data_IF_450465131650
#
_entry.id   IF_450465131650
#
_cell.length_a   1.000
_cell.length_b   1.000
_cell.length_c   1.000
_cell.angle_alpha   90.00
_cell.angle_beta   90.00
_cell.angle_gamma   90.00
#
_symmetry.space_group_name_H-M   'P 1'
#
loop_
_entity.id
_entity.type
_entity.pdbx_description
1 polymer ?
#
# COMPACT_ATOMS: atom_id res chain seq x y z
N UNK A 1 -14.35 -45.31 -4.77
CA UNK A 1 -13.56 -44.75 -6.36
C UNK A 1 -12.30 -43.85 -6.46
N UNK A 2 -11.36 -44.52 -6.44
CA UNK A 2 -10.40 -43.95 -5.89
C UNK A 2 -9.36 -44.11 -6.64
N UNK A 3 -8.44 -42.51 -7.08
CA UNK A 3 -7.59 -42.64 -8.68
C UNK A 3 -6.37 -41.98 -7.89
N UNK A 4 -5.46 -42.65 -8.36
CA UNK A 4 -3.81 -42.32 -8.08
C UNK A 4 -3.43 -40.68 -8.54
N UNK A 5 -2.57 -39.88 -7.74
CA UNK A 5 -1.46 -38.92 -8.11
C UNK A 5 -0.14 -39.89 -8.00
N UNK A 6 0.27 -39.72 -9.64
CA UNK A 6 1.91 -40.18 -9.89
C UNK A 6 2.65 -39.73 -8.85
N UNK A 7 3.77 -39.81 -8.45
CA UNK A 7 4.98 -39.39 -8.08
C UNK A 7 6.22 -39.24 -9.42
N UNK A 8 6.83 -38.31 -9.14
CA UNK A 8 8.03 -38.12 -9.87
C UNK A 8 9.07 -37.56 -8.89
N UNK A 9 10.10 -38.62 -8.49
CA UNK A 9 11.46 -38.67 -7.82
C UNK A 9 12.16 -37.78 -8.67
N UNK A 10 12.93 -36.77 -7.92
CA UNK A 10 14.40 -36.01 -8.26
C UNK A 10 14.84 -35.70 -6.89
N UNK A 11 15.24 -36.49 -6.23
CA UNK A 11 16.94 -36.62 -6.49
C UNK A 11 18.13 -36.03 -5.57
N UNK A 12 18.37 -36.45 -4.01
CA UNK A 12 18.89 -35.89 -3.57
C UNK A 12 20.70 -35.76 -3.86
N UNK A 13 21.53 -34.81 -3.66
CA UNK A 13 22.90 -34.64 -3.32
C UNK A 13 23.93 -35.11 -2.23
N UNK A 14 24.65 -35.88 -1.79
CA UNK A 14 25.09 -36.05 -0.71
C UNK A 14 26.07 -35.10 -0.81
N UNK A 15 27.23 -34.99 0.46
CA UNK A 15 28.19 -33.86 0.74
C UNK A 15 29.24 -34.61 0.37
N UNK A 16 30.39 -33.42 -0.17
CA UNK A 16 31.60 -33.12 0.82
C UNK A 16 31.97 -32.33 -0.31
N UNK A 17 33.23 -31.59 0.57
CA UNK A 17 34.71 -30.65 0.18
C UNK A 17 34.58 -29.73 -0.90
N UNK A 18 35.37 -28.51 -0.17
CA UNK A 18 36.27 -28.09 0.12
C UNK A 18 36.99 -26.86 0.24
N UNK A 19 37.70 -25.67 0.44
CA UNK A 19 38.39 -24.98 0.60
C UNK A 19 37.46 -23.26 0.73
N UNK A 20 37.81 -23.17 1.86
CA UNK A 20 37.65 -21.88 2.49
C UNK A 20 38.88 -21.30 2.11
N UNK A 21 39.24 -19.82 0.94
CA UNK A 21 40.13 -19.30 0.79
C UNK A 21 40.04 -18.09 1.29
N UNK A 22 40.77 -17.73 2.42
CA UNK A 22 40.72 -16.21 3.15
C UNK A 22 41.42 -15.18 2.23
N UNK A 23 41.19 -14.31 1.72
CA UNK A 23 41.87 -12.80 1.05
C UNK A 23 41.79 -11.87 2.45
N UNK A 24 42.88 -10.99 2.48
CA UNK A 24 43.02 -9.86 3.56
C UNK A 24 42.04 -8.72 2.93
N UNK A 25 41.53 -8.16 3.94
CA UNK A 25 41.35 -6.62 3.74
C UNK A 25 43.09 -6.12 3.80
N UNK A 26 43.13 -5.17 3.11
CA UNK A 26 44.15 -4.12 3.18
C UNK A 26 43.00 -2.80 3.57
N UNK A 27 43.57 -1.83 4.10
CA UNK A 27 43.03 -0.63 4.93
C UNK A 27 43.94 0.14 4.42
N UNK A 28 43.22 1.36 4.13
CA UNK A 28 44.25 2.41 3.85
C UNK A 28 43.94 3.36 5.06
N UNK A 29 44.52 4.29 5.84
CA UNK A 29 45.58 4.97 6.72
C UNK A 29 44.93 6.50 6.35
N UNK A 30 44.45 6.63 7.41
CA UNK A 30 43.79 8.13 7.50
C UNK A 30 45.04 8.76 8.40
N UNK A 31 46.01 9.76 7.27
CA UNK A 31 46.22 11.03 8.36
C UNK A 31 45.59 12.41 8.60
N UNK A 32 45.24 12.55 9.45
CA UNK A 32 44.67 14.19 9.45
C UNK A 32 45.88 15.05 8.49
N UNK A 33 45.47 16.29 8.16
CA UNK A 33 45.54 18.03 8.93
C UNK A 33 45.64 18.52 7.65
N UNK A 34 44.87 19.89 8.53
CA UNK A 34 44.84 21.35 8.22
C UNK A 34 44.09 22.25 7.39
N UNK A 35 42.77 22.85 8.02
CA UNK A 35 42.45 24.09 8.08
C UNK A 35 43.08 25.04 7.21
N UNK A 36 41.90 26.05 7.23
CA UNK A 36 42.06 27.60 7.16
C UNK A 36 40.61 28.10 6.13
N UNK A 37 39.79 29.27 6.56
CA UNK A 37 40.01 30.32 7.89
C UNK A 37 38.77 30.85 7.12
N UNK A 38 38.09 32.17 8.61
CA UNK A 38 37.29 32.74 8.06
C UNK A 38 36.36 33.36 6.84
N UNK A 39 34.95 33.66 7.52
CA UNK A 39 34.67 34.83 7.85
C UNK A 39 33.36 35.17 8.65
N UNK A 40 33.36 35.66 9.98
CA UNK A 40 32.26 36.38 10.41
C UNK A 40 31.65 37.79 9.68
N UNK A 41 30.29 37.83 10.32
CA UNK A 41 29.73 39.07 10.02
C UNK A 41 28.04 39.00 10.91
N UNK A 42 28.56 39.46 11.88
CA UNK A 42 27.31 40.21 13.04
C UNK A 42 26.50 41.03 12.61
N UNK A 43 25.20 41.38 12.82
CA UNK A 43 24.31 42.70 13.09
C UNK A 43 23.20 42.23 13.34
N UNK A 44 23.41 42.70 14.99
CA UNK A 44 21.91 43.28 16.09
C UNK A 44 21.15 44.41 14.91
N UNK A 45 19.78 43.90 15.91
CA UNK A 45 18.78 45.19 15.49
C UNK A 45 17.46 44.95 16.18
N UNK A 46 16.67 44.95 17.21
CA UNK A 46 15.57 45.34 18.17
C UNK A 46 14.92 46.82 17.04
N UNK A 47 13.70 46.68 17.08
CA UNK A 47 12.98 47.76 17.44
C UNK A 47 11.09 47.06 17.42
N UNK A 48 10.81 47.38 18.78
CA UNK A 48 9.19 47.44 19.36
C UNK A 48 8.52 48.81 18.38
N UNK A 49 7.47 48.39 17.88
CA UNK A 49 6.25 49.60 17.85
C UNK A 49 5.06 49.17 18.15
N UNK A 50 4.38 49.80 19.30
CA UNK A 50 2.73 49.99 19.28
C UNK A 50 2.25 50.95 19.11
N UNK A 51 1.17 51.14 18.05
CA UNK A 51 0.24 52.09 18.28
C UNK A 51 -1.31 51.74 18.70
N UNK A 52 -1.68 52.71 19.84
CA UNK A 52 -2.88 52.52 20.58
C UNK A 52 -3.55 53.40 19.29
N UNK A 53 -5.14 52.98 19.33
CA UNK A 53 -6.32 53.60 19.20
C UNK A 53 -6.70 54.51 18.16
N UNK A 54 -7.76 54.51 17.45
CA UNK A 54 -8.63 55.42 17.35
C UNK A 54 -10.20 55.09 17.63
N UNK A 55 -11.09 55.24 18.43
CA UNK A 55 -12.53 55.24 18.54
C UNK A 55 -13.50 55.63 17.71
N UNK A 56 -14.54 54.93 16.97
CA UNK A 56 -15.79 55.36 16.40
C UNK A 56 -16.58 54.75 16.81
N UNK A 57 -17.59 55.26 17.41
CA UNK A 57 -18.89 54.72 17.80
C UNK A 57 -19.52 55.29 16.62
N UNK A 58 -20.32 54.35 16.30
CA UNK A 58 -21.85 53.89 15.38
C UNK A 58 -22.59 52.86 15.49
N UNK A 59 -23.72 53.29 15.88
CA UNK A 59 -24.67 52.60 16.78
C UNK A 59 -25.14 51.70 15.38
N UNK A 60 -26.34 50.07 16.18
CA UNK A 60 -27.29 49.36 15.52
C UNK A 60 -26.67 48.50 14.31
N UNK A 61 -26.52 46.85 14.33
CA UNK A 61 -27.84 46.25 14.17
C UNK A 61 -27.69 44.61 14.86
N UNK A 62 -28.66 44.20 15.83
CA UNK A 62 -28.74 43.52 16.60
C UNK A 62 -28.98 42.14 15.20
N UNK A 63 -27.95 41.58 14.70
CA UNK A 63 -28.24 40.32 13.89
C UNK A 63 -27.14 39.28 14.51
N UNK A 64 -28.26 38.56 15.75
CA UNK A 64 -27.49 37.33 16.56
C UNK A 64 -27.22 35.97 15.20
N UNK A 65 -26.16 36.33 14.90
CA UNK A 65 -25.22 34.72 13.82
C UNK A 65 -25.60 33.73 15.15
N UNK A 66 -26.35 32.76 14.28
CA UNK A 66 -26.64 31.37 15.25
C UNK A 66 -25.20 31.15 15.33
N UNK A 67 -24.73 30.53 16.54
CA UNK A 67 -23.38 29.96 16.83
C UNK A 67 -23.62 28.85 16.12
N UNK A 68 -22.76 28.07 15.62
CA UNK A 68 -22.77 26.89 14.90
C UNK A 68 -23.31 25.65 15.87
N UNK A 69 -23.64 24.71 15.62
CA UNK A 69 -24.50 23.79 16.76
C UNK A 69 -22.86 23.24 17.10
N UNK A 70 -23.10 22.91 18.58
CA UNK A 70 -21.71 22.05 19.25
C UNK A 70 -21.47 20.42 18.42
N UNK A 71 -20.43 20.04 17.99
CA UNK A 71 -20.16 19.09 17.50
C UNK A 71 -20.76 17.41 18.10
N UNK A 72 -21.83 17.37 17.96
CA UNK A 72 -22.00 15.79 18.29
C UNK A 72 -21.02 15.40 19.68
N UNK A 73 -21.28 15.54 20.95
CA UNK A 73 -20.77 14.60 22.13
C UNK A 73 -20.75 13.23 21.82
N UNK A 74 -19.13 12.65 21.38
CA UNK A 74 -19.27 11.29 21.43
C UNK A 74 -19.14 10.97 22.61
N UNK A 75 -19.98 10.46 23.35
CA UNK A 75 -20.52 9.46 24.53
C UNK A 75 -19.27 8.39 24.19
N UNK A 76 -18.08 8.10 24.55
CA UNK A 76 -17.56 6.90 24.36
C UNK A 76 -17.95 6.45 25.37
N UNK A 77 -18.52 5.37 25.21
CA UNK A 77 -18.39 4.15 26.43
C UNK A 77 -17.05 3.52 27.05
N UNK A 78 -16.99 3.82 28.22
CA UNK A 78 -15.54 2.85 28.95
C UNK A 78 -15.35 2.08 28.41
N UNK A 79 -15.90 1.11 27.89
CA UNK A 79 -15.45 -0.30 27.32
C UNK A 79 -15.31 -1.11 25.76
N UNK A 80 -15.23 0.23 25.16
CA UNK A 80 -15.17 -0.51 23.41
C UNK A 80 -13.36 0.05 23.39
N UNK A 81 -12.65 0.70 24.29
CA UNK A 81 -11.32 0.93 23.44
C UNK A 81 -10.87 -0.35 23.37
N UNK A 82 -10.36 -1.05 22.19
CA UNK A 82 -9.59 -1.97 21.65
C UNK A 82 -7.90 -1.77 22.41
N UNK A 83 -7.91 -2.13 23.69
CA UNK A 83 -6.41 -2.09 24.12
C UNK A 83 -5.52 -1.85 23.26
N UNK A 84 -4.72 -1.24 22.39
CA UNK A 84 -3.61 -1.45 20.94
C UNK A 84 -2.37 -1.54 21.71
N UNK A 85 -2.60 -1.85 22.66
CA UNK A 85 -0.89 -3.27 23.47
C UNK A 85 -1.45 -4.14 23.33
N UNK A 86 -2.62 -4.52 23.32
CA UNK A 86 -3.20 -6.04 22.98
C UNK A 86 -3.09 -6.65 21.57
N UNK A 87 -3.87 -5.83 21.20
CA UNK A 87 -3.59 -5.79 19.36
C UNK A 87 -1.86 -6.00 19.16
N UNK A 88 -1.23 -5.21 19.70
CA UNK A 88 0.41 -5.40 18.95
C UNK A 88 1.37 -6.91 19.51
N UNK A 89 0.58 -7.37 21.13
CA UNK A 89 0.52 -8.39 21.47
C UNK A 89 0.28 -9.38 20.56
N UNK A 90 -0.77 -9.72 20.02
CA UNK A 90 -1.36 -10.42 18.86
C UNK A 90 -0.34 -10.84 17.60
N UNK A 91 0.16 -9.92 17.15
CA UNK A 91 0.70 -9.50 15.55
C UNK A 91 1.86 -9.56 15.23
N UNK A 92 2.73 -9.20 16.38
CA UNK A 92 3.92 -10.04 16.57
C UNK A 92 4.46 -8.91 15.61
N UNK A 93 4.72 -7.47 15.77
CA UNK A 93 5.36 -6.41 15.07
C UNK A 93 6.77 -7.07 14.87
N UNK A 94 7.23 -7.09 13.58
CA UNK A 94 9.04 -7.21 13.22
C UNK A 94 9.18 -6.21 11.94
N UNK A 95 10.47 -5.90 12.02
CA UNK A 95 10.96 -5.68 10.77
C UNK A 95 10.09 -6.22 9.26
N UNK A 96 9.85 -5.40 8.75
CA UNK A 96 9.06 -6.00 7.45
C UNK A 96 9.36 -4.79 6.21
N UNK A 97 8.62 -5.24 5.10
CA UNK A 97 8.91 -4.80 3.70
C UNK A 97 7.55 -4.54 2.95
N UNK A 98 7.07 -3.20 2.80
CA UNK A 98 6.17 -2.97 1.62
C UNK A 98 6.50 -2.58 0.52
N UNK A 99 6.07 -3.37 -0.25
CA UNK A 99 6.05 -3.29 -1.62
C UNK A 99 4.84 -2.18 -2.31
N UNK A 100 5.61 -0.85 -3.08
CA UNK A 100 4.56 0.29 -3.19
C UNK A 100 4.31 -0.02 -4.48
N UNK A 101 5.59 0.04 -5.85
CA UNK A 101 5.25 -0.16 -7.49
C UNK A 101 6.25 -0.97 -7.83
N UNK A 102 5.92 -1.24 -8.95
CA UNK A 102 7.23 -1.56 -10.04
C UNK A 102 7.20 -1.19 -11.28
N UNK A 103 8.26 -0.10 -11.52
CA UNK A 103 8.10 0.42 -13.13
C UNK A 103 9.08 -0.17 -14.04
N UNK A 104 8.81 -0.99 -14.88
CA UNK A 104 9.80 -1.46 -15.79
C UNK A 104 9.81 -0.53 -17.26
N UNK A 105 10.89 0.02 -17.13
CA UNK A 105 11.45 0.37 -18.65
C UNK A 105 11.18 -0.33 -20.04
N UNK A 106 10.42 -1.33 -20.13
CA UNK A 106 10.36 -1.82 -21.42
C UNK A 106 8.63 -3.23 -21.01
N UNK A 107 8.48 -3.57 -21.87
CA UNK A 107 6.89 -4.42 -21.67
C UNK A 107 7.55 -5.40 -20.76
N UNK A 108 6.69 -5.83 -19.96
CA UNK A 108 7.05 -6.78 -19.22
C UNK A 108 6.31 -7.88 -18.61
N UNK A 109 7.29 -9.52 -19.32
CA UNK A 109 6.65 -10.58 -19.12
C UNK A 109 7.69 -11.24 -18.34
N UNK A 110 7.20 -11.94 -17.45
CA UNK A 110 7.81 -12.87 -16.45
C UNK A 110 7.32 -12.61 -15.04
N UNK A 111 8.02 -13.05 -13.64
CA UNK A 111 7.61 -13.01 -12.79
C UNK A 111 8.44 -12.45 -11.97
N UNK A 112 7.59 -11.99 -10.96
CA UNK A 112 8.24 -11.33 -9.71
C UNK A 112 7.70 -11.66 -8.53
N UNK A 113 9.43 -12.58 -8.12
CA UNK A 113 8.80 -13.23 -6.57
C UNK A 113 9.49 -12.52 -5.72
N UNK A 114 8.70 -12.87 -4.51
CA UNK A 114 9.14 -12.17 -3.16
C UNK A 114 9.57 -13.26 -2.07
N UNK A 115 11.01 -14.04 -1.63
CA UNK A 115 10.91 -14.92 -0.47
C UNK A 115 11.89 -14.37 0.63
N UNK A 116 11.18 -14.93 1.78
CA UNK A 116 11.72 -14.24 2.75
C UNK A 116 12.00 -15.83 4.09
N UNK A 117 11.63 -15.48 5.22
CA UNK A 117 12.17 -16.57 6.34
C UNK A 117 10.46 -17.27 6.84
N UNK A 118 9.51 -16.76 5.77
CA UNK A 118 8.55 -17.45 6.25
C UNK A 118 8.22 -18.21 4.57
N UNK A 119 8.73 -17.91 3.63
CA UNK A 119 8.69 -18.58 2.35
C UNK A 119 8.57 -18.12 1.26
N UNK A 120 8.21 -18.18 -0.14
CA UNK A 120 8.66 -17.61 -1.26
C UNK A 120 6.94 -17.43 -1.40
N UNK A 121 6.52 -16.14 -2.38
CA UNK A 121 5.35 -15.51 -2.88
C UNK A 121 5.61 -14.85 -3.86
N UNK A 122 4.93 -15.24 -5.01
CA UNK A 122 4.61 -14.39 -6.51
C UNK A 122 4.00 -12.71 -6.13
N UNK A 123 4.47 -11.82 -6.32
CA UNK A 123 3.95 -10.75 -6.25
C UNK A 123 2.91 -10.17 -7.40
N UNK A 124 4.10 -11.02 -8.52
CA UNK A 124 3.34 -10.26 -10.17
C UNK A 124 4.03 -11.29 -10.93
N UNK A 125 2.65 -11.95 -12.28
CA UNK A 125 3.06 -12.84 -12.69
C UNK A 125 2.27 -12.52 -14.70
N UNK A 126 2.87 -12.81 -15.19
CA UNK A 126 2.37 -12.05 -16.56
C UNK A 126 3.27 -13.27 -17.84
N UNK A 127 2.57 -14.44 -18.29
CA UNK A 127 2.69 -15.07 -19.07
C UNK A 127 2.49 -14.66 -20.65
N UNK A 128 3.46 -15.45 -21.49
CA UNK A 128 3.47 -14.96 -22.65
C UNK A 128 2.12 -15.09 -24.15
N UNK A 129 1.35 -14.19 -24.07
CA UNK A 129 0.31 -14.43 -25.39
C UNK A 129 -0.80 -14.21 -24.48
N UNK A 130 -0.99 -13.81 -22.87
CA UNK A 130 -1.93 -13.35 -21.75
C UNK A 130 -1.53 -11.77 -22.46
N UNK A 131 -2.90 -10.96 -22.40
CA UNK A 131 -3.06 -9.34 -22.54
C UNK A 131 -2.64 -8.76 -22.08
N UNK A 132 -1.41 -7.89 -22.22
CA UNK A 132 -0.71 -6.55 -21.49
C UNK A 132 -2.08 -6.09 -21.22
N UNK A 133 -2.76 -5.90 -20.01
CA UNK A 133 -3.32 -5.52 -19.19
C UNK A 133 -3.11 -5.20 -17.43
N UNK A 134 -1.89 -5.32 -16.96
CA UNK A 134 -1.65 -5.38 -15.80
C UNK A 134 -0.58 -4.29 -15.91
N UNK A 135 -0.94 -2.29 -16.30
CA UNK A 135 -0.33 -1.42 -15.89
C UNK A 135 -1.11 -0.61 -15.84
N UNK A 136 -0.97 0.32 -14.59
CA UNK A 136 -1.99 1.14 -13.74
C UNK A 136 -1.56 2.69 -14.49
N UNK A 137 -2.04 3.31 -13.49
CA UNK A 137 -2.49 5.00 -14.55
C UNK A 137 -1.27 5.42 -14.91
N UNK A 138 -0.13 5.17 -14.06
CA UNK A 138 1.17 5.59 -13.97
C UNK A 138 2.02 4.81 -14.33
N UNK A 139 2.00 3.89 -15.52
CA UNK A 139 2.84 2.61 -16.20
C UNK A 139 3.41 1.80 -15.14
N UNK A 140 2.90 1.37 -14.06
CA UNK A 140 3.34 0.61 -13.07
C UNK A 140 2.68 -0.95 -12.83
N UNK A 141 3.19 -2.09 -13.04
CA UNK A 141 2.64 -3.17 -12.67
C UNK A 141 1.59 -3.24 -11.70
N UNK A 142 0.71 -4.01 -12.42
CA UNK A 142 -0.30 -4.01 -11.02
C UNK A 142 0.06 -5.14 -10.97
N UNK A 143 0.38 -4.99 -9.63
CA UNK A 143 0.63 -6.42 -8.67
C UNK A 143 -0.53 -6.99 -7.94
N UNK A 144 -0.65 -8.31 -8.44
CA UNK A 144 -1.70 -9.38 -8.59
C UNK A 144 -1.30 -10.75 -7.15
N UNK A 145 -0.27 -10.50 -6.47
CA UNK A 145 -0.04 -11.70 -5.59
C UNK A 145 -0.68 -11.98 -4.67
N UNK A 146 -0.60 -13.07 -4.21
CA UNK A 146 -0.75 -12.44 -2.83
C UNK A 146 0.14 -11.90 -1.71
N UNK A 147 -0.15 -10.62 -1.02
CA UNK A 147 0.56 -9.94 -0.54
C UNK A 147 0.48 -9.96 0.84
N UNK A 148 1.12 -11.38 1.33
CA UNK A 148 1.62 -11.57 2.98
C UNK A 148 2.74 -10.42 3.27
N UNK A 149 2.46 -9.96 4.28
CA UNK A 149 4.36 -8.70 5.37
C UNK A 149 5.19 -9.54 4.53
N UNK A 150 6.44 -8.74 3.87
CA UNK A 150 7.20 -9.59 3.44
C UNK A 150 8.42 -8.95 4.94
N UNK A 151 9.03 -10.22 5.34
CA UNK A 151 9.61 -10.22 6.61
C UNK A 151 11.58 -9.11 6.32
N UNK A 152 11.72 -7.79 6.93
CA UNK A 152 12.47 -7.22 6.97
C UNK A 152 13.82 -7.34 7.45
N UNK A 153 14.98 -6.51 7.83
CA UNK A 153 16.36 -6.94 8.02
C UNK A 153 17.03 -8.12 7.24
N UNK A 154 17.16 -7.58 5.78
CA UNK A 154 17.71 -8.26 4.93
C UNK A 154 17.72 -9.74 4.61
N UNK A 155 16.62 -10.24 5.06
CA UNK A 155 15.97 -11.39 5.22
C UNK A 155 15.31 -11.83 3.62
N UNK A 156 14.51 -10.70 3.26
CA UNK A 156 13.66 -10.52 2.06
C UNK A 156 14.60 -10.74 1.19
N UNK A 157 14.11 -11.04 -0.14
CA UNK A 157 14.89 -10.78 -1.39
C UNK A 157 14.00 -10.58 -2.73
N UNK A 158 13.69 -10.34 -3.58
CA UNK A 158 12.59 -9.68 -4.54
C UNK A 158 13.55 -10.50 -5.64
N UNK A 159 13.03 -11.77 -6.45
CA UNK A 159 13.42 -11.51 -7.66
C UNK A 159 13.01 -11.62 -9.31
N UNK A 160 13.50 -11.36 -9.49
CA UNK A 160 12.90 -10.63 -11.25
C UNK A 160 13.20 -11.93 -11.94
N UNK A 161 12.37 -12.59 -12.55
CA UNK A 161 12.50 -13.84 -13.60
C UNK A 161 11.91 -13.27 -15.14
N UNK A 162 12.73 -13.18 -15.93
CA UNK A 162 11.91 -12.85 -17.33
C UNK A 162 12.83 -13.71 -18.50
N UNK A 163 11.36 -14.86 -18.91
CA UNK A 163 12.45 -15.77 -19.96
C UNK A 163 12.75 -15.11 -20.99
N UNK A 164 13.92 -15.91 -21.72
CA UNK A 164 14.24 -15.62 -22.71
C UNK A 164 13.59 -16.01 -23.91
N UNK A 165 12.83 -15.25 -24.43
CA UNK A 165 11.67 -15.65 -25.93
C UNK A 165 12.83 -16.54 -26.72
N UNK A 166 13.62 -16.49 -26.93
CA UNK A 166 14.57 -17.27 -28.39
C UNK A 166 15.33 -18.55 -27.90
N UNK A 167 15.04 -18.45 -26.54
CA UNK A 167 15.68 -19.78 -25.78
C UNK A 167 14.91 -20.29 -24.34
N UNK A 168 14.09 -20.93 -24.91
CA UNK A 168 13.34 -21.78 -23.77
C UNK A 168 14.21 -22.28 -22.28
N UNK A 169 13.88 -22.08 -21.17
CA UNK A 169 14.76 -22.63 -20.05
C UNK A 169 15.38 -21.62 -19.44
N UNK A 170 15.90 -20.57 -20.46
CA UNK A 170 16.87 -19.64 -20.10
C UNK A 170 15.99 -17.96 -19.47
N UNK A 171 16.14 -17.47 -18.40
CA UNK A 171 15.69 -16.70 -17.71
C UNK A 171 16.88 -15.15 -17.34
N UNK A 172 16.38 -14.45 -18.07
CA UNK A 172 16.70 -12.85 -17.76
C UNK A 172 16.47 -12.76 -16.32
N UNK A 173 17.71 -12.45 -15.39
CA UNK A 173 17.43 -12.48 -13.66
C UNK A 173 17.79 -11.15 -13.07
N UNK A 174 17.18 -10.83 -11.90
CA UNK A 174 17.50 -9.83 -11.43
C UNK A 174 17.40 -10.27 -9.91
N UNK A 175 18.36 -9.90 -8.42
CA UNK A 175 17.82 -10.03 -7.54
C UNK A 175 17.95 -8.68 -6.69
N UNK A 176 16.78 -8.39 -5.82
CA UNK A 176 16.91 -7.14 -4.74
C UNK A 176 16.57 -7.80 -3.28
N UNK A 177 17.76 -7.37 -2.96
CA UNK A 177 17.93 -7.33 -1.21
C UNK A 177 17.36 -6.41 -0.42
N UNK A 178 16.12 -6.06 0.17
CA UNK A 178 15.62 -5.18 1.10
C UNK A 178 16.25 -4.54 2.40
N UNK A 179 17.08 -3.84 2.28
CA UNK A 179 17.80 -2.69 3.22
C UNK A 179 19.07 -3.85 4.05
N UNK A 180 20.20 -2.83 4.28
CA UNK A 180 20.70 -3.78 5.31
C UNK A 180 20.08 -3.88 6.57
N UNK A 181 20.72 -4.85 7.67
CA UNK A 181 19.90 -5.85 8.61
C UNK A 181 19.77 -4.81 9.83
N UNK A 182 20.02 -3.81 9.81
CA UNK A 182 20.13 -2.53 10.83
C UNK A 182 19.24 -1.25 10.46
N UNK A 183 18.47 -1.47 10.02
CA UNK A 183 18.08 0.37 9.47
C UNK A 183 17.20 0.26 11.10
N UNK A 184 17.07 1.68 11.36
CA UNK A 184 16.87 2.08 12.97
C UNK A 184 15.36 2.56 12.37
N UNK A 185 15.53 3.17 11.29
CA UNK A 185 14.67 4.12 10.64
C UNK A 185 13.38 3.36 10.04
N UNK A 186 12.67 4.15 9.82
CA UNK A 186 11.02 3.41 8.45
C UNK A 186 11.87 4.57 7.15
N UNK A 187 12.13 3.59 6.05
CA UNK A 187 12.86 4.19 4.97
C UNK A 187 11.93 3.87 3.54
N UNK A 188 11.30 5.08 3.01
CA UNK A 188 11.05 4.44 1.54
C UNK A 188 12.19 4.71 0.53
N UNK A 189 12.15 3.92 -0.30
CA UNK A 189 13.73 3.45 -0.96
C UNK A 189 12.92 3.38 -2.63
N UNK A 190 13.11 4.01 -3.64
CA UNK A 190 13.10 3.95 -4.85
C UNK A 190 14.56 3.56 -6.02
N UNK A 191 14.20 1.55 -6.36
CA UNK A 191 16.03 1.17 -6.68
C UNK A 191 15.58 0.93 -8.12
N UNK A 192 16.87 1.44 -8.40
CA UNK A 192 16.89 1.19 -9.62
C UNK A 192 17.47 -0.61 -10.08
N UNK A 193 16.92 -1.34 -10.83
CA UNK A 193 17.24 -2.56 -10.60
C UNK A 193 17.72 -3.03 -12.20
N UNK A 194 18.64 -3.90 -12.56
CA UNK A 194 19.56 -4.20 -13.71
C UNK A 194 19.60 -5.53 -13.91
N UNK A 195 18.67 -6.26 -14.67
CA UNK A 195 18.72 -7.32 -15.05
C UNK A 195 20.03 -7.59 -15.92
N UNK A 196 20.31 -9.15 -15.60
CA UNK A 196 21.45 -9.43 -16.43
C UNK A 196 21.69 -9.26 -17.34
N UNK A 197 20.79 -9.29 -18.69
CA UNK A 197 21.04 -8.51 -19.71
C UNK A 197 20.75 -7.03 -19.78
N UNK A 198 20.95 -6.29 -18.90
CA UNK A 198 20.56 -4.98 -19.41
C UNK A 198 19.40 -4.16 -19.14
N UNK A 199 18.53 -5.01 -18.86
CA UNK A 199 17.37 -4.60 -18.69
C UNK A 199 16.96 -3.49 -17.38
N UNK A 200 16.08 -2.39 -17.08
CA UNK A 200 15.94 -1.87 -16.73
C UNK A 200 14.55 -1.72 -15.64
N UNK A 201 14.51 -2.01 -14.48
CA UNK A 201 13.13 -1.51 -13.49
C UNK A 201 13.56 -0.87 -12.63
N UNK A 202 12.54 0.25 -12.22
CA UNK A 202 12.72 0.85 -10.60
C UNK A 202 11.85 0.11 -10.08
N UNK A 203 11.90 0.45 -8.58
CA UNK A 203 11.30 -0.81 -7.30
C UNK A 203 10.51 0.27 -6.37
N UNK A 204 9.44 0.38 -6.17
CA UNK A 204 9.02 1.54 -5.11
C UNK A 204 8.97 0.78 -4.07
N UNK A 205 9.83 0.35 -2.95
CA UNK A 205 9.33 0.00 -1.75
C UNK A 205 9.83 0.63 -0.04
N UNK A 206 8.97 0.41 1.23
CA UNK A 206 9.62 1.08 1.86
C UNK A 206 10.31 -0.18 2.92
N UNK A 207 10.97 -0.09 3.87
CA UNK A 207 11.23 -0.44 5.09
C UNK A 207 10.76 -0.27 6.27
N UNK A 208 10.01 -1.12 7.13
CA UNK A 208 9.66 -0.57 8.21
C UNK A 208 10.61 -1.27 8.96
N UNK A 209 10.52 -0.67 10.43
CA UNK A 209 11.23 -1.66 11.89
C UNK A 209 10.47 -2.50 12.22
N UNK A 210 8.99 -2.09 12.63
CA UNK A 210 8.43 -2.56 13.30
C UNK A 210 6.86 -2.40 12.27
N UNK A 211 6.84 -3.39 11.06
CA UNK A 211 5.25 -2.97 10.37
C UNK A 211 4.00 -4.30 11.24
N UNK A 212 2.85 -3.91 10.59
CA UNK A 212 1.80 -4.38 10.82
C UNK A 212 0.69 -4.56 9.84
N UNK A 213 0.70 -5.72 9.64
CA UNK A 213 -0.20 -6.13 8.47
C UNK A 213 -1.75 -5.74 8.61
N UNK A 214 -2.31 -5.07 7.75
CA UNK A 214 -3.29 -4.34 7.89
C UNK A 214 -4.48 -5.39 6.84
N UNK A 215 -5.24 -5.84 6.95
CA UNK A 215 -5.98 -6.75 6.04
C UNK A 215 -7.19 -5.37 5.50
N UNK A 216 -7.61 -5.48 4.45
CA UNK A 216 -8.63 -4.23 3.95
C UNK A 216 -9.54 -4.88 2.85
N UNK A 217 -11.03 -4.68 3.30
CA UNK A 217 -11.82 -5.14 2.71
C UNK A 217 -12.58 -3.97 1.93
N UNK A 218 -13.09 -3.89 0.88
CA UNK A 218 -13.89 -3.48 0.45
C UNK A 218 -15.48 -3.80 0.20
N UNK A 219 -16.76 -2.69 0.62
CA UNK A 219 -17.96 -3.17 -0.14
C UNK A 219 -19.27 -2.23 -0.43
N UNK A 220 -19.52 -2.64 -1.59
CA UNK A 220 -20.62 -1.37 -2.21
C UNK A 220 -22.08 -1.48 -1.71
N UNK A 221 -22.72 -0.64 -0.87
CA UNK A 221 -24.58 -0.58 -1.26
C UNK A 221 -24.52 0.48 -2.33
N UNK A 222 -25.94 0.11 -2.80
CA UNK A 222 -26.59 1.30 -3.80
C UNK A 222 -28.25 1.57 -3.03
N UNK A 223 -28.28 2.67 -2.72
CA UNK A 223 -29.50 3.24 -2.69
C UNK A 223 -30.57 3.42 -3.70
N UNK A 224 -32.09 2.77 -3.17
CA UNK A 224 -32.83 3.36 -4.34
C UNK A 224 -33.58 2.11 -5.32
N UNK A 225 -33.10 0.96 -5.40
CA UNK A 225 -33.66 0.06 -6.16
C UNK A 225 -34.75 -0.38 -5.97
N UNK A 226 -36.19 -0.16 -6.07
CA UNK A 226 -37.61 -0.54 -6.16
C UNK A 226 -37.43 -2.77 -6.33
N UNK A 227 -37.94 -3.04 -5.06
CA UNK A 227 -38.37 -4.39 -5.05
C UNK A 227 -37.20 -5.59 -5.29
N UNK A 228 -36.39 -5.37 -6.25
CA UNK A 228 -34.85 -6.26 -6.84
C UNK A 228 -33.53 -5.75 -5.69
N UNK A 229 -33.50 -6.84 -4.99
CA UNK A 229 -32.24 -6.37 -4.14
C UNK A 229 -31.27 -7.41 -4.79
N UNK A 230 -31.02 -7.32 -6.07
CA UNK A 230 -30.47 -8.13 -7.09
C UNK A 230 -30.01 -7.61 -8.29
N UNK A 231 -29.66 -6.66 -8.07
CA UNK A 231 -29.03 -5.48 -9.29
C UNK A 231 -27.33 -5.99 -9.45
N UNK A 232 -26.96 -6.83 -10.37
CA UNK A 232 -25.46 -6.72 -10.70
C UNK A 232 -25.06 -4.71 -11.27
N UNK A 233 -24.11 -5.09 -10.78
CA UNK A 233 -23.37 -3.34 -10.53
C UNK A 233 -22.01 -3.87 -11.73
N UNK A 234 -21.89 -2.92 -12.21
CA UNK A 234 -20.11 -2.94 -13.09
C UNK A 234 -19.54 -2.00 -12.48
N UNK A 235 -18.57 -1.78 -11.85
CA UNK A 235 -17.68 -1.13 -11.11
C UNK A 235 -15.75 -0.94 -11.80
N UNK A 236 -15.82 0.19 -12.02
CA UNK A 236 -14.47 0.50 -12.42
C UNK A 236 -13.76 1.59 -11.46
N UNK A 237 -12.65 1.99 -11.89
CA UNK A 237 -11.90 3.15 -10.92
C UNK A 237 -11.12 2.88 -10.25
N UNK A 238 -10.11 3.00 -9.17
CA UNK A 238 -9.31 2.64 -8.27
C UNK A 238 -9.25 3.07 -6.79
N UNK A 239 -8.91 2.02 -6.38
CA UNK A 239 -8.49 1.98 -4.41
C UNK A 239 -7.15 2.01 -4.04
N UNK A 240 -6.59 3.10 -3.63
CA UNK A 240 -5.43 3.07 -2.90
C UNK A 240 -5.26 2.99 -1.60
N UNK A 241 -4.23 2.60 -0.97
CA UNK A 241 -3.57 2.51 0.58
C UNK A 241 -2.50 3.51 0.45
N UNK A 242 -2.57 4.52 1.63
CA UNK A 242 -1.61 5.21 1.81
C UNK A 242 -1.14 5.65 3.12
N UNK A 243 0.08 5.99 3.32
CA UNK A 243 0.53 6.15 4.94
C UNK A 243 1.53 7.42 4.14
N UNK A 244 1.52 8.40 5.71
CA UNK A 244 3.16 9.26 5.61
C UNK A 244 3.91 8.73 4.79
N UNK A 245 4.83 7.45 6.01
CA UNK A 245 5.87 7.16 5.40
C UNK A 245 5.83 6.44 3.72
N UNK A 246 5.46 6.70 2.98
CA UNK A 246 4.94 6.22 1.41
C UNK A 246 5.16 7.31 0.97
N UNK A 247 5.53 8.59 1.56
CA UNK A 247 5.82 10.09 1.24
C UNK A 247 4.57 10.30 0.25
N UNK A 248 5.09 10.46 -1.48
CA UNK A 248 3.65 11.00 -2.34
C UNK A 248 2.84 9.75 -2.81
N UNK A 249 3.97 8.45 -2.92
CA UNK A 249 3.24 7.15 -3.39
C UNK A 249 2.19 6.72 -2.53
N UNK A 250 1.26 5.61 -3.26
CA UNK A 250 0.21 5.67 -2.94
C UNK A 250 0.27 3.81 -3.49
N UNK A 251 0.04 2.63 -2.27
CA UNK A 251 -0.43 1.07 -2.88
C UNK A 251 -1.39 1.30 -3.43
N UNK A 252 -1.41 0.48 -5.08
CA UNK A 252 -2.54 0.27 -5.10
C UNK A 252 -3.01 -0.90 -4.65
N UNK A 253 -4.69 -1.08 -4.55
CA UNK A 253 -4.86 -2.41 -4.12
C UNK A 253 -6.48 -3.05 -4.87
N UNK A 254 -6.82 -2.30 -5.58
CA UNK A 254 -8.26 -1.88 -6.77
C UNK A 254 -7.72 -1.09 -7.98
N UNK A 255 -7.81 -1.83 -9.33
CA UNK A 255 -7.86 -0.78 -9.90
C UNK A 255 -8.06 -1.36 -11.58
N UNK A 256 -8.94 -1.10 -12.28
CA UNK A 256 -9.67 -1.16 -13.69
C UNK A 256 -10.19 -0.28 -14.49
N UNK A 257 -9.68 -0.28 -15.56
CA UNK A 257 -10.18 0.92 -16.23
C UNK A 257 -11.65 0.83 -16.88
N UNK A 258 -12.13 2.00 -17.72
CA UNK A 258 -13.64 1.80 -18.17
C UNK A 258 -14.11 1.01 -18.82
N UNK A 259 -13.38 0.69 -19.80
CA UNK A 259 -13.12 -0.45 -20.80
C UNK A 259 -12.71 -1.56 -19.96
N UNK A 260 -12.90 -2.08 -19.03
CA UNK A 260 -12.19 -3.55 -17.81
C UNK A 260 -13.29 -3.47 -16.62
N UNK A 261 -14.34 -2.63 -16.74
CA UNK A 261 -15.08 -2.79 -15.79
C UNK A 261 -15.67 -4.06 -14.99
N UNK A 262 -15.77 -4.33 -13.83
CA UNK A 262 -15.81 -5.50 -13.18
C UNK A 262 -16.94 -5.89 -13.06
N UNK A 263 -17.99 -6.85 -13.35
CA UNK A 263 -19.31 -7.01 -12.92
C UNK A 263 -19.14 -7.29 -11.43
N UNK A 264 -19.90 -6.91 -10.32
CA UNK A 264 -20.44 -7.45 -8.82
C UNK A 264 -21.76 -8.27 -9.22
N UNK A 265 -22.07 -9.07 -8.33
CA UNK A 265 -23.25 -9.99 -8.03
C UNK A 265 -23.54 -9.75 -6.53
N UNK A 266 -24.89 -9.43 -5.88
CA UNK A 266 -25.26 -9.17 -5.15
C UNK A 266 -24.92 -10.79 -4.48
N UNK A 267 -24.53 -11.42 -3.24
CA UNK A 267 -24.69 -12.37 -2.53
C UNK A 267 -26.30 -12.67 -2.07
N UNK A 268 -27.09 -13.65 -2.77
CA UNK A 268 -28.68 -14.04 -1.75
C UNK A 268 -28.94 -14.15 -1.10
N UNK A 269 -29.81 -12.80 -0.60
CA UNK A 269 -30.54 -12.86 0.96
C UNK A 269 -29.36 -11.75 1.98
N UNK A 270 -28.47 -11.39 1.53
CA UNK A 270 -28.02 -10.19 1.80
C UNK A 270 -28.60 -8.45 2.35
N UNK A 271 -27.83 -7.75 2.71
CA UNK A 271 -28.41 -6.17 2.88
C UNK A 271 -28.34 -5.38 2.29
N UNK A 272 -28.20 -5.78 0.43
CA UNK A 272 -27.67 -5.02 -0.70
C UNK A 272 -26.44 -5.05 -0.91
N UNK A 273 -25.48 -5.44 -0.01
CA UNK A 273 -23.78 -4.67 -0.16
C UNK A 273 -23.25 -6.00 -0.69
N UNK A 274 -22.41 -5.72 -1.57
CA UNK A 274 -21.43 -6.48 -1.93
C UNK A 274 -20.16 -6.15 -2.12
N UNK A 275 -19.32 -7.14 -2.06
CA UNK A 275 -18.03 -7.25 -1.80
C UNK A 275 -17.24 -7.20 -2.68
N UNK A 276 -16.17 -6.51 -3.10
CA UNK A 276 -15.56 -6.09 -4.05
C UNK A 276 -14.28 -7.70 -3.98
N UNK A 277 -14.40 -8.04 -4.52
CA UNK A 277 -13.38 -9.67 -4.54
C UNK A 277 -12.33 -9.39 -5.32
N UNK A 278 -12.43 -8.76 -6.35
CA UNK A 278 -11.69 -8.49 -7.41
C UNK A 278 -10.29 -7.35 -7.32
N UNK A 279 -10.42 -7.36 -5.99
CA UNK A 279 -9.08 -6.73 -5.82
C UNK A 279 -7.54 -7.31 -5.92
N UNK A 280 -6.96 -5.97 -6.43
CA UNK A 280 -5.69 -7.15 -6.43
C UNK A 280 -4.46 -7.15 -5.95
N UNK A 281 -4.80 -6.36 -4.19
CA UNK A 281 -3.92 -6.80 -3.34
C UNK A 281 -5.35 -5.91 -1.97
N UNK A 282 -5.01 -6.94 -0.86
CA UNK A 282 -6.14 -6.60 0.01
C UNK A 282 -5.28 -6.41 1.52
N UNK A 283 -3.59 -6.62 1.61
CA UNK A 283 -3.60 -6.36 2.46
C UNK A 283 -2.02 -5.38 2.38
N UNK A 284 -1.97 -4.53 3.45
CA UNK A 284 -1.20 -3.37 3.49
C UNK A 284 -0.62 -3.73 4.48
N UNK A 285 0.99 -3.43 4.83
CA UNK A 285 2.03 -3.75 5.58
C UNK A 285 2.16 -1.87 6.44
N UNK A 286 1.71 -1.46 7.44
CA UNK A 286 2.10 -0.14 7.81
C UNK A 286 3.14 -0.28 9.08
N UNK A 287 3.64 0.91 9.55
CA UNK A 287 4.73 1.06 10.66
C UNK A 287 3.77 1.46 11.79
N UNK A 288 4.52 0.52 12.27
CA UNK A 288 3.67 1.07 14.08
C UNK A 288 3.85 2.45 14.84
N UNK A 289 5.21 2.69 14.48
CA UNK A 289 5.99 3.91 15.17
C UNK A 289 6.73 4.66 14.15
N UNK A 290 6.25 6.48 14.16
CA UNK A 290 5.59 7.29 14.84
C UNK A 290 4.06 6.72 14.63
N UNK A 291 2.62 7.14 15.38
CA UNK A 291 1.52 6.35 15.11
C UNK A 291 1.19 6.03 14.43
N UNK A 292 0.58 4.75 14.01
CA UNK A 292 0.20 4.22 12.94
C UNK A 292 -1.05 4.71 12.48
N UNK A 293 -1.16 4.95 11.17
CA UNK A 293 -2.30 6.09 10.50
C UNK A 293 -2.21 5.07 8.85
N UNK A 294 -3.50 4.80 8.49
CA UNK A 294 -4.09 3.96 6.93
C UNK A 294 -4.94 5.16 6.48
N UNK A 295 -4.81 5.81 5.47
CA UNK A 295 -5.78 5.90 4.51
C UNK A 295 -6.05 5.64 3.81
N UNK A 296 -7.26 5.22 2.99
CA UNK A 296 -7.68 4.30 1.96
C UNK A 296 -8.40 6.04 1.16
N UNK A 297 -8.14 5.69 -0.05
CA UNK A 297 -8.06 6.71 -1.29
C UNK A 297 -9.35 5.65 -2.17
N UNK A 298 -10.27 6.35 -1.97
CA UNK A 298 -11.56 5.35 -2.96
C UNK A 298 -11.81 6.45 -4.45
N UNK A 299 -11.99 6.59 -5.76
CA UNK A 299 -12.22 7.19 -6.65
C UNK A 299 -12.64 5.94 -7.41
N UNK A 300 -13.92 5.23 -7.49
CA UNK A 300 -14.96 4.51 -8.11
C UNK A 300 -16.03 5.10 -8.85
N UNK A 301 -16.12 4.31 -10.14
CA UNK A 301 -17.69 4.77 -10.41
C UNK A 301 -18.23 3.29 -10.59
N UNK A 302 -19.68 3.47 -10.41
CA UNK A 302 -20.84 2.25 -10.64
C UNK A 302 -21.58 2.72 -11.30
N UNK A 303 -21.58 1.64 -12.61
CA UNK A 303 -23.04 1.64 -13.57
C UNK A 303 -24.07 -0.05 -13.43
N UNK A 304 -25.49 0.49 -13.39
CA UNK A 304 -25.89 -0.52 -13.50
C UNK A 304 -26.46 -1.09 -14.74
N UNK A 305 -26.18 -2.47 -15.39
CA UNK A 305 -26.49 -2.67 -16.41
C UNK A 305 -27.34 -1.99 -16.71
N UNK A 306 -28.71 -2.17 -16.34
CA UNK A 306 -30.21 -2.02 -16.67
C UNK A 306 -30.15 -0.12 -17.11
N UNK A 307 -29.47 0.54 -16.74
CA UNK A 307 -29.49 1.90 -17.15
C UNK A 307 -26.98 2.33 -16.66
N UNK A 308 -27.22 2.03 -17.70
CA UNK A 308 -25.73 2.17 -17.95
C UNK A 308 -25.26 4.07 -18.29
N UNK A 309 -26.60 4.94 -18.62
CA UNK A 309 -26.22 6.42 -18.32
C UNK A 309 -25.98 6.76 -17.16
N UNK A 310 -26.57 6.58 -16.15
CA UNK A 310 -26.67 6.64 -14.84
C UNK A 310 -25.37 6.10 -14.31
N UNK A 311 -24.11 6.99 -13.95
CA UNK A 311 -22.96 6.07 -12.87
C UNK A 311 -23.13 7.01 -12.01
N UNK A 312 -22.82 6.53 -10.96
CA UNK A 312 -22.42 6.28 -9.35
C UNK A 312 -21.17 6.54 -8.90
N UNK A 313 -20.75 8.47 -8.96
CA UNK A 313 -19.16 8.24 -8.52
C UNK A 313 -19.34 8.17 -7.11
N UNK A 314 -18.40 7.18 -6.21
CA UNK A 314 -17.96 7.32 -5.19
C UNK A 314 -16.44 8.00 -4.52
N UNK A 315 -15.91 9.13 -4.52
CA UNK A 315 -14.95 9.83 -4.25
C UNK A 315 -14.76 10.74 -2.82
N UNK A 316 -13.71 10.24 -2.15
CA UNK A 316 -13.12 9.99 -1.08
C UNK A 316 -12.16 9.91 -0.20
N UNK A 317 -11.70 9.76 1.07
CA UNK A 317 -11.11 9.04 1.61
C UNK A 317 -11.24 9.14 3.23
N UNK A 318 -10.67 7.61 3.46
CA UNK A 318 -11.24 7.60 4.84
C UNK A 318 -9.89 6.92 5.32
N UNK A 319 -9.71 8.00 6.75
CA UNK A 319 -8.88 7.36 7.54
C UNK A 319 -8.88 6.66 8.82
N UNK A 320 -7.59 5.52 8.91
CA UNK A 320 -7.58 4.98 9.89
C UNK A 320 -7.04 4.75 10.93
N UNK A 321 -7.02 5.42 12.25
CA UNK A 321 -5.83 5.77 13.03
C UNK A 321 -5.78 4.12 13.89
N UNK A 322 -4.74 4.17 14.03
CA UNK A 322 -4.80 2.99 15.09
C UNK A 322 -5.33 2.54 16.16
N UNK A 323 -5.12 3.68 17.18
CA UNK A 323 -5.90 3.92 18.23
C UNK A 323 -7.42 3.63 18.02
N UNK A 324 -8.15 3.67 17.43
CA UNK A 324 -9.60 3.57 17.48
C UNK A 324 -10.11 2.24 17.33
N UNK A 325 -11.03 2.32 18.08
CA UNK A 325 -12.26 0.88 17.92
C UNK A 325 -12.85 0.87 16.61
N UNK A 326 -13.16 1.96 15.63
CA UNK A 326 -13.83 1.94 14.50
C UNK A 326 -12.75 1.44 13.50
N UNK A 327 -13.15 0.29 13.17
CA UNK A 327 -12.53 -0.38 11.82
C UNK A 327 -13.16 -0.68 10.72
N UNK A 328 -14.24 -0.02 10.39
CA UNK A 328 -14.98 0.59 9.94
C UNK A 328 -15.52 1.88 9.21
N UNK A 329 -15.31 2.21 8.17
CA UNK A 329 -15.51 3.66 7.50
C UNK A 329 -16.29 3.21 6.06
N UNK A 330 -17.23 4.74 5.95
CA UNK A 330 -18.39 4.69 5.00
C UNK A 330 -17.78 6.09 3.81
N UNK A 331 -17.93 6.26 2.77
CA UNK A 331 -17.89 7.23 1.71
C UNK A 331 -19.50 7.03 1.16
N UNK A 332 -20.39 7.75 1.88
CA UNK A 332 -21.76 8.23 1.17
C UNK A 332 -22.32 9.05 0.06
N UNK A 333 -23.02 8.74 -0.51
CA UNK A 333 -23.76 9.90 -1.78
C UNK A 333 -25.49 9.04 -1.80
N UNK A 334 -26.07 10.13 -1.97
CA UNK A 334 -27.45 10.07 -1.97
C UNK A 334 -27.79 8.27 -2.76
N UNK A 335 -26.94 8.26 -3.56
CA UNK A 335 -27.24 7.11 -3.85
C UNK A 335 -26.41 5.70 -3.89
N UNK A 336 -25.89 5.84 -2.69
CA UNK A 336 -25.08 4.64 -2.05
C UNK A 336 -24.37 4.82 -1.05
N UNK A 337 -23.43 3.53 -0.48
CA UNK A 337 -21.96 3.93 0.25
C UNK A 337 -20.88 2.81 0.08
N UNK A 338 -19.94 2.99 0.01
CA UNK A 338 -18.88 2.74 0.23
C UNK A 338 -18.51 2.18 1.40
N UNK A 339 -18.49 0.81 2.42
CA UNK A 339 -17.63 0.37 3.00
C UNK A 339 -16.58 0.06 3.01
N UNK A 340 -15.42 0.75 3.19
CA UNK A 340 -14.31 -0.11 4.02
C UNK A 340 -13.62 0.06 5.21
N UNK A 341 -13.73 -1.60 5.47
CA UNK A 341 -13.57 -1.98 6.45
C UNK A 341 -11.59 -2.62 6.95
N UNK A 342 -11.31 -2.70 8.02
CA UNK A 342 -9.71 -3.42 8.33
C UNK A 342 -9.81 -4.07 9.22
N UNK A 343 -8.99 -5.05 9.36
CA UNK A 343 -8.77 -5.92 10.48
C UNK A 343 -7.07 -6.15 10.85
N UNK A 344 -6.38 -6.30 12.19
CA UNK A 344 -5.19 -5.89 12.01
C UNK A 344 -4.72 -8.13 12.22
N UNK A 345 -3.96 -8.24 11.81
CA UNK A 345 -3.72 -9.96 11.14
C UNK A 345 -2.50 -9.95 12.88
#
# INVERSE_FOLDING_TARGET
MTILCEACDIGQPDARTEHATYLPLLAPTDEDDDASNKQAATIDGKEQSTCHAAARDAEDDDIKQPSPPPPPEKTYREGDVVDFFKALRFCRPGPSVELLAVYPYFPFVGDIIVADENGGQYVYHQEEGEPLHNLDPEDNLVLTGPFQTISGFGSGVMRIKIPDRDRPGIYDTADLWFGPSNTEDDEHEDRLITTRYGRHLVVSYVTMREGLEVNVRVSIRLFGGGDDASHTMDVYGQITAHNRIFEDDSLLLFYYAEEEKVQLTPSAGGDGSVHLRQMQRYNVTVPINPQPFLTIKVNLKVTSPSNESATIAFKGDVEFPLDMAQRVRAIRTEHGEVQVRISYN
#
